data_IF_401322826723
#
_entry.id   IF_401322826723
#
_cell.length_a   1.000
_cell.length_b   1.000
_cell.length_c   1.000
_cell.angle_alpha   90.00
_cell.angle_beta   90.00
_cell.angle_gamma   90.00
#
_symmetry.space_group_name_H-M   'P 1'
#
loop_
_entity.id
_entity.type
_entity.pdbx_description
1 polymer ?
#
# COMPACT_ATOMS: atom_id res chain seq x y z
N UNK A 1 -23.22 -10.34 9.77
CA UNK A 1 -23.36 -9.46 10.60
C UNK A 1 -21.66 -9.57 11.33
N UNK A 2 -20.66 -8.94 11.35
CA UNK A 2 -19.22 -8.82 11.31
C UNK A 2 -19.14 -9.20 13.26
N UNK A 3 -17.89 -10.13 13.45
CA UNK A 3 -18.04 -10.51 14.75
C UNK A 3 -16.32 -9.90 15.21
N UNK A 4 -16.66 -9.50 16.68
CA UNK A 4 -15.26 -8.74 16.82
C UNK A 4 -14.54 -9.77 18.00
N UNK A 5 -13.61 -10.57 18.15
CA UNK A 5 -13.49 -10.84 19.02
C UNK A 5 -11.73 -10.77 20.00
N UNK A 6 -11.79 -9.91 21.05
CA UNK A 6 -10.53 -9.25 21.77
C UNK A 6 -9.78 -10.62 21.83
N UNK A 7 -8.10 -10.57 21.74
CA UNK A 7 -7.49 -11.94 22.01
C UNK A 7 -6.26 -10.97 22.48
N UNK A 8 -5.31 -11.39 23.38
CA UNK A 8 -3.83 -10.70 23.78
C UNK A 8 -3.07 -12.19 23.09
N UNK A 9 -1.89 -11.34 22.54
CA UNK A 9 -0.76 -11.96 21.98
C UNK A 9 0.62 -11.23 22.69
N UNK A 10 1.22 -12.22 22.75
CA UNK A 10 3.03 -11.76 23.43
C UNK A 10 3.57 -10.81 21.87
N UNK A 11 4.70 -10.14 22.10
CA UNK A 11 5.87 -9.87 20.65
C UNK A 11 6.22 -11.30 20.57
N UNK A 12 6.69 -12.13 21.42
CA UNK A 12 7.17 -13.03 21.30
C UNK A 12 6.12 -14.37 20.46
N UNK A 13 4.86 -14.02 20.51
CA UNK A 13 4.42 -15.10 19.89
C UNK A 13 3.92 -14.74 18.02
N UNK A 14 3.74 -12.77 18.26
CA UNK A 14 4.05 -12.69 16.71
C UNK A 14 5.07 -12.46 16.01
N UNK A 15 6.59 -12.81 16.64
CA UNK A 15 7.54 -13.03 16.40
C UNK A 15 8.32 -14.08 15.73
N UNK A 16 7.56 -15.12 16.32
CA UNK A 16 7.50 -16.83 16.57
C UNK A 16 7.38 -17.05 14.75
N UNK A 17 8.34 -17.94 14.23
CA UNK A 17 8.35 -18.09 12.95
C UNK A 17 8.46 -16.47 11.89
N UNK A 18 8.79 -15.57 12.16
CA UNK A 18 8.97 -14.33 11.54
C UNK A 18 9.68 -14.81 10.22
N UNK A 19 9.16 -14.35 9.25
CA UNK A 19 9.77 -14.48 7.24
C UNK A 19 9.34 -13.14 7.39
N UNK A 20 10.32 -12.55 6.30
CA UNK A 20 10.30 -11.38 5.09
C UNK A 20 10.90 -11.58 4.05
N UNK A 21 10.23 -11.93 3.02
CA UNK A 21 10.84 -12.69 1.91
C UNK A 21 10.11 -12.12 0.67
N UNK A 22 10.80 -12.59 -0.29
CA UNK A 22 9.94 -12.16 -1.81
C UNK A 22 8.60 -13.97 -2.13
N UNK A 23 9.31 -14.51 -1.63
CA UNK A 23 8.65 -16.25 -1.76
C UNK A 23 7.50 -16.30 -0.82
N UNK A 24 7.63 -16.24 0.35
CA UNK A 24 6.72 -16.48 1.24
C UNK A 24 5.75 -15.27 1.92
N UNK A 25 6.23 -13.97 1.36
CA UNK A 25 5.70 -12.84 1.87
C UNK A 25 6.02 -12.42 3.29
N UNK A 26 5.46 -11.68 4.34
CA UNK A 26 5.99 -10.94 5.69
C UNK A 26 4.76 -12.00 6.39
N UNK A 27 5.29 -12.79 7.39
CA UNK A 27 4.75 -13.91 7.85
C UNK A 27 5.22 -13.98 9.43
N UNK A 28 4.34 -14.15 10.08
CA UNK A 28 4.44 -14.53 11.99
C UNK A 28 3.42 -15.13 12.21
N UNK A 29 3.49 -14.82 13.78
CA UNK A 29 2.21 -15.85 14.67
C UNK A 29 3.06 -17.21 14.01
N UNK A 30 4.00 -17.97 14.22
CA UNK A 30 4.23 -19.46 13.67
C UNK A 30 3.80 -19.90 12.29
N UNK A 31 3.65 -18.41 11.23
CA UNK A 31 3.10 -18.75 9.66
C UNK A 31 1.73 -18.62 9.65
N UNK A 32 1.14 -18.17 10.86
CA UNK A 32 -0.41 -18.27 10.67
C UNK A 32 -0.80 -17.29 10.40
N UNK A 33 -0.01 -15.74 10.74
CA UNK A 33 -0.56 -14.14 10.11
C UNK A 33 0.26 -13.70 9.46
N UNK A 34 -0.69 -13.48 8.53
CA UNK A 34 -0.03 -12.27 7.20
C UNK A 34 -0.01 -10.68 6.95
N UNK A 35 1.18 -10.44 7.93
CA UNK A 35 1.68 -9.43 8.54
C UNK A 35 1.53 -8.22 7.18
N UNK A 36 1.92 -8.64 5.96
CA UNK A 36 1.88 -7.37 5.02
C UNK A 36 1.03 -8.28 3.97
N UNK A 37 0.06 -7.99 3.79
CA UNK A 37 -1.16 -9.07 2.77
C UNK A 37 -0.81 -7.90 1.56
N UNK A 38 -0.95 -8.16 0.12
CA UNK A 38 -0.40 -7.67 -0.57
C UNK A 38 -1.38 -6.32 -0.91
N UNK A 39 -2.40 -6.12 -0.38
CA UNK A 39 -2.98 -4.87 -0.68
C UNK A 39 -2.79 -3.73 0.12
N UNK A 40 -1.85 -3.86 0.83
CA UNK A 40 -0.93 -3.06 2.08
C UNK A 40 -0.16 -2.53 1.01
N UNK A 41 0.38 -1.39 1.79
CA UNK A 41 1.21 -0.65 1.46
C UNK A 41 3.17 -0.99 2.04
N UNK A 42 3.94 -0.72 1.67
CA UNK A 42 5.27 -1.27 1.94
C UNK A 42 5.35 -0.63 3.48
N UNK A 43 6.45 -1.25 3.78
CA UNK A 43 6.91 -0.42 5.12
C UNK A 43 7.36 0.78 4.78
N UNK A 44 6.78 1.85 5.70
CA UNK A 44 7.06 3.40 6.01
C UNK A 44 7.55 3.96 6.74
N UNK A 45 8.00 3.33 7.85
CA UNK A 45 8.17 3.98 9.37
C UNK A 45 9.83 3.95 9.18
N UNK A 46 10.08 4.94 9.44
CA UNK A 46 11.58 5.86 9.75
C UNK A 46 12.46 4.94 11.10
N UNK A 47 13.36 4.75 11.05
CA UNK A 47 14.24 4.52 12.08
C UNK A 47 14.03 5.07 13.62
N UNK A 48 13.70 5.97 13.60
CA UNK A 48 13.15 6.99 14.20
C UNK A 48 11.82 6.36 14.75
N UNK A 49 10.84 6.02 14.36
CA UNK A 49 9.64 5.57 14.73
C UNK A 49 9.87 4.17 14.97
N UNK A 50 10.43 3.48 14.31
CA UNK A 50 10.75 1.99 15.11
C UNK A 50 11.40 2.45 16.39
N UNK A 51 12.13 3.12 16.37
CA UNK A 51 12.84 2.87 17.88
C UNK A 51 11.68 3.28 18.93
N UNK A 52 10.76 4.47 18.44
CA UNK A 52 9.67 4.82 19.37
C UNK A 52 8.75 3.83 19.28
N UNK A 53 8.38 2.42 18.79
CA UNK A 53 7.65 1.16 19.55
C UNK A 53 8.46 0.29 19.86
N UNK A 54 10.11 0.32 19.86
CA UNK A 54 10.66 -0.26 21.00
C UNK A 54 10.78 0.42 22.24
N UNK A 55 10.88 1.69 22.22
CA UNK A 55 10.41 2.34 23.55
C UNK A 55 9.47 2.25 24.36
N UNK A 56 7.85 2.35 23.67
CA UNK A 56 7.11 2.13 24.22
C UNK A 56 7.11 0.83 24.73
N UNK A 57 7.26 -0.23 24.36
CA UNK A 57 7.49 -1.28 24.90
C UNK A 57 8.24 -1.73 25.75
N UNK A 58 9.11 -1.15 25.81
CA UNK A 58 10.27 -1.28 27.29
C UNK A 58 9.65 -0.31 28.15
N UNK A 59 8.72 0.68 28.04
CA UNK A 59 8.47 1.30 29.44
C UNK A 59 6.80 1.06 29.57
N UNK A 60 6.84 -0.37 28.79
CA UNK A 60 5.57 -0.70 29.52
C UNK A 60 3.89 0.08 29.07
N UNK A 61 4.27 0.93 28.44
CA UNK A 61 3.24 2.07 27.90
C UNK A 61 2.35 0.88 26.87
N UNK A 62 1.14 1.72 27.07
CA UNK A 62 0.24 0.60 25.59
C UNK A 62 0.06 1.13 24.47
N UNK A 63 1.12 -0.15 23.83
CA UNK A 63 0.92 0.19 21.94
C UNK A 63 -0.79 0.45 21.56
N UNK A 64 -1.46 1.37 20.72
CA UNK A 64 -2.53 1.03 19.92
C UNK A 64 -2.62 -0.07 19.68
N UNK A 65 -4.29 -0.50 19.79
CA UNK A 65 -4.69 -2.00 19.69
C UNK A 65 -4.78 -2.26 18.14
N UNK A 66 -3.96 -3.50 17.52
CA UNK A 66 -4.21 -3.98 16.34
C UNK A 66 -5.27 -4.98 16.18
N UNK A 67 -5.89 -5.02 14.65
CA UNK A 67 -6.71 -5.35 13.79
C UNK A 67 -6.37 -5.90 12.80
N UNK A 68 -6.85 -7.67 13.43
CA UNK A 68 -6.82 -8.80 12.58
C UNK A 68 -7.73 -9.00 12.01
N UNK A 69 -7.91 -9.70 10.50
CA UNK A 69 -9.28 -10.31 9.77
C UNK A 69 -8.92 -11.89 9.95
N UNK A 70 -9.76 -12.67 10.07
CA UNK A 70 -9.58 -13.83 10.19
C UNK A 70 -10.24 -14.16 8.35
N UNK A 71 -9.89 -14.95 7.86
CA UNK A 71 -9.93 -15.32 6.83
C UNK A 71 -10.20 -16.48 5.94
N UNK A 72 -10.39 -17.28 6.82
CA UNK A 72 -10.74 -18.95 6.80
C UNK A 72 -9.96 -19.79 7.59
N UNK A 73 -10.79 -20.79 7.82
CA UNK A 73 -9.86 -22.14 8.55
C UNK A 73 -8.64 -22.91 7.58
N UNK A 74 -9.25 -22.76 6.35
CA UNK A 74 -8.27 -23.58 5.18
C UNK A 74 -7.25 -22.54 4.79
N UNK A 75 -7.33 -21.65 5.16
CA UNK A 75 -6.03 -20.42 4.80
C UNK A 75 -5.14 -20.97 5.35
N UNK A 76 -3.78 -20.90 4.25
CA UNK A 76 -2.16 -21.21 4.79
C UNK A 76 -1.90 -20.48 5.46
N UNK A 77 -2.56 -18.94 5.80
CA UNK A 77 -2.68 -17.75 6.80
C UNK A 77 -3.82 -17.54 7.53
N UNK A 78 -4.34 -18.18 8.10
CA UNK A 78 -5.79 -17.95 8.75
C UNK A 78 -5.89 -16.51 8.96
N UNK A 79 -4.88 -15.82 9.51
CA UNK A 79 -4.90 -14.44 9.69
C UNK A 79 -4.45 -13.42 8.91
N UNK A 80 -4.82 -12.26 8.89
CA UNK A 80 -3.86 -11.23 8.16
C UNK A 80 -4.49 -10.19 8.87
N UNK A 81 -3.16 -9.08 9.01
CA UNK A 81 -2.87 -7.73 9.53
C UNK A 81 -3.71 -6.53 9.12
N UNK A 82 -4.99 -6.37 9.40
CA UNK A 82 -5.38 -5.40 9.00
C UNK A 82 -5.24 -3.62 9.57
N UNK A 83 -4.86 -3.25 10.87
CA UNK A 83 -4.10 -2.37 11.17
C UNK A 83 -2.93 -2.49 12.14
N UNK A 84 -2.57 -1.95 12.57
CA UNK A 84 -1.01 -2.39 13.07
C UNK A 84 0.03 -2.94 12.37
N UNK A 85 0.22 -2.85 11.16
CA UNK A 85 1.14 -3.71 10.14
C UNK A 85 2.70 -3.33 10.51
N UNK A 86 2.92 -1.44 10.39
CA UNK A 86 4.21 -1.06 11.05
C UNK A 86 4.70 -1.37 12.19
N UNK A 87 3.62 -1.15 13.30
CA UNK A 87 4.28 -1.60 14.55
C UNK A 87 4.56 -2.83 14.71
N UNK A 88 3.88 -3.67 14.33
CA UNK A 88 4.12 -5.29 13.88
C UNK A 88 5.37 -5.30 13.46
N UNK A 89 5.73 -4.71 12.27
CA UNK A 89 6.77 -5.34 11.57
C UNK A 89 8.01 -4.35 12.53
N UNK A 90 7.46 -3.60 13.10
CA UNK A 90 9.15 -3.01 13.62
C UNK A 90 9.52 -4.13 14.78
N UNK A 91 8.83 -4.63 15.70
CA UNK A 91 8.79 -5.31 16.41
C UNK A 91 9.00 -6.55 15.85
N UNK A 92 9.08 -7.10 14.95
CA UNK A 92 9.44 -8.63 14.14
C UNK A 92 11.00 -7.97 13.70
N UNK A 93 11.07 -7.09 13.22
CA UNK A 93 12.44 -6.48 12.62
C UNK A 93 13.59 -6.24 13.50
N UNK A 94 12.78 -5.60 14.61
CA UNK A 94 13.52 -5.57 15.79
C UNK A 94 14.38 -6.57 16.25
N UNK A 95 13.53 -7.88 16.79
CA UNK A 95 13.62 -9.53 17.58
C UNK A 95 14.41 -10.16 16.38
N UNK A 96 13.92 -9.67 15.28
CA UNK A 96 15.42 -10.58 14.09
C UNK A 96 16.67 -10.07 14.04
N UNK A 97 16.66 -8.80 14.69
CA UNK A 97 18.25 -8.16 14.72
C UNK A 97 18.24 -6.98 13.56
N UNK A 98 17.29 -6.90 12.77
CA UNK A 98 17.36 -6.25 11.61
C UNK A 98 17.52 -4.97 11.21
N UNK A 99 17.42 -3.85 13.10
CA UNK A 99 17.68 -2.58 13.07
C UNK A 99 18.17 -2.35 14.48
N UNK A 100 18.57 -1.52 15.08
CA UNK A 100 19.05 -0.77 16.31
C UNK A 100 18.51 -0.19 17.78
N UNK A 101 18.45 -0.58 18.62
CA UNK A 101 17.60 0.36 19.44
C UNK A 101 19.00 0.87 20.71
N UNK A 102 19.17 2.17 20.72
CA UNK A 102 20.15 3.05 21.42
C UNK A 102 21.53 2.17 21.03
N UNK A 103 21.91 2.18 19.43
CA UNK A 103 22.63 1.46 19.42
C UNK A 103 23.03 -0.44 19.55
N UNK A 104 22.42 -0.90 20.29
CA UNK A 104 21.89 -2.61 20.64
C UNK A 104 21.12 -3.07 20.07
N UNK A 105 21.12 -4.43 19.20
CA UNK A 105 20.78 -5.11 18.48
C UNK A 105 19.72 -5.90 19.54
N UNK A 106 18.64 -6.49 19.41
CA UNK A 106 17.83 -7.53 20.12
C UNK A 106 18.47 -8.87 20.93
N UNK A 107 19.61 -9.33 20.38
CA UNK A 107 20.62 -10.12 20.94
C UNK A 107 21.65 -10.27 21.85
N UNK A 108 21.68 -8.32 21.48
CA UNK A 108 22.70 -7.88 22.40
C UNK A 108 22.37 -7.20 23.48
N UNK A 109 21.17 -7.27 23.67
CA UNK A 109 20.79 -6.58 25.12
C UNK A 109 20.43 -7.80 26.48
N UNK A 110 20.41 -7.05 27.54
CA UNK A 110 20.51 -7.81 28.40
C UNK A 110 19.16 -8.88 28.25
N UNK A 111 19.43 -10.07 28.99
CA UNK A 111 18.22 -11.47 29.17
C UNK A 111 16.75 -10.43 29.81
N UNK A 112 17.05 -9.90 30.79
CA UNK A 112 15.94 -9.38 31.44
C UNK A 112 14.79 -8.16 30.45
N UNK A 113 15.52 -7.66 29.97
CA UNK A 113 14.97 -7.01 28.50
C UNK A 113 14.71 -7.40 27.46
N UNK A 114 15.54 -8.54 27.04
CA UNK A 114 14.76 -9.57 25.71
C UNK A 114 13.89 -10.11 26.52
N UNK A 115 13.48 -10.68 27.31
CA UNK A 115 12.26 -11.04 28.19
C UNK A 115 11.31 -10.01 27.94
N UNK A 116 11.77 -8.94 29.38
CA UNK A 116 10.54 -7.84 28.85
C UNK A 116 9.94 -7.45 27.63
N UNK A 117 10.78 -7.66 26.67
CA UNK A 117 9.91 -7.09 25.16
C UNK A 117 9.02 -8.13 24.45
N UNK A 118 10.03 -9.56 24.78
CA UNK A 118 9.29 -10.70 24.17
C UNK A 118 7.36 -11.20 24.90
N UNK A 119 7.82 -11.09 26.12
CA UNK A 119 6.53 -10.83 26.77
C UNK A 119 5.51 -9.79 27.09
N UNK A 120 5.88 -8.85 26.71
CA UNK A 120 4.73 -7.86 26.27
C UNK A 120 3.60 -8.28 25.71
N UNK A 121 2.81 -7.55 26.32
CA UNK A 121 1.10 -8.06 25.81
C UNK A 121 0.78 -7.15 24.60
N UNK A 122 -0.11 -7.46 23.76
CA UNK A 122 -0.46 -6.67 22.47
C UNK A 122 -1.86 -7.39 22.88
N UNK A 123 -3.00 -5.84 22.67
CA UNK A 123 -4.13 -6.22 22.38
C UNK A 123 -4.56 -6.14 21.11
N UNK A 124 -4.99 -7.44 20.43
CA UNK A 124 -5.63 -7.32 19.22
C UNK A 124 -7.39 -8.13 18.91
N UNK A 125 -7.84 -7.24 18.06
CA UNK A 125 -9.05 -7.18 17.68
C UNK A 125 -9.12 -8.20 16.31
N UNK A 126 -9.51 -9.20 16.23
CA UNK A 126 -9.85 -10.58 15.24
C UNK A 126 -11.11 -10.21 14.37
N UNK A 127 -11.16 -10.22 13.68
CA UNK A 127 -12.64 -9.34 13.12
C UNK A 127 -13.20 -10.63 11.85
N UNK A 128 -14.22 -10.91 11.89
CA UNK A 128 -14.64 -12.04 10.62
C UNK A 128 -16.20 -11.32 10.75
N UNK A 129 -16.27 -11.98 9.58
CA UNK A 129 -17.29 -11.33 8.61
C UNK A 129 -17.24 -11.19 6.79
N UNK A 130 -18.36 -10.90 6.62
CA UNK A 130 -18.19 -10.61 5.10
C UNK A 130 -17.17 -9.20 4.45
N UNK A 131 -16.65 -9.54 3.59
CA UNK A 131 -15.39 -8.38 2.52
C UNK A 131 -16.50 -7.26 2.74
N UNK A 132 -17.18 -6.89 2.26
CA UNK A 132 -17.63 -5.61 2.36
C UNK A 132 -17.94 -4.99 3.67
N UNK A 133 -18.35 -5.57 4.97
CA UNK A 133 -18.31 -5.19 5.77
C UNK A 133 -17.16 -4.68 6.85
N UNK A 134 -16.27 -6.35 7.04
CA UNK A 134 -15.01 -5.63 6.66
C UNK A 134 -14.04 -4.93 6.42
N UNK A 135 -14.40 -4.12 5.31
CA UNK A 135 -13.99 -2.77 4.89
C UNK A 135 -14.67 -1.81 5.32
N UNK A 136 -16.17 -1.52 4.90
CA UNK A 136 -16.62 -0.49 5.80
C UNK A 136 -16.30 -0.05 7.43
N UNK A 137 -15.55 -1.15 7.93
CA UNK A 137 -14.98 -0.79 9.21
C UNK A 137 -13.86 -0.52 9.46
N UNK A 138 -13.03 -0.88 8.23
CA UNK A 138 -11.74 -1.00 7.63
C UNK A 138 -11.39 0.99 7.48
N UNK A 139 -12.37 1.27 6.69
CA UNK A 139 -12.65 2.82 6.99
C UNK A 139 -12.64 3.67 7.78
N UNK A 140 -13.81 3.18 9.10
CA UNK A 140 -13.70 3.85 9.89
C UNK A 140 -12.59 3.74 10.66
N UNK A 141 -11.85 2.75 11.14
CA UNK A 141 -10.84 2.66 12.28
C UNK A 141 -9.48 3.22 11.89
N UNK A 142 -9.23 3.61 10.89
CA UNK A 142 -7.99 4.11 9.97
C UNK A 142 -7.85 5.32 9.95
N UNK A 143 -8.84 6.04 11.07
CA UNK A 143 -8.68 7.84 11.46
C UNK A 143 -7.43 8.08 12.62
N UNK A 144 -7.08 6.68 12.87
CA UNK A 144 -6.36 7.70 14.21
C UNK A 144 -4.87 7.05 13.66
N UNK A 145 -3.80 7.97 12.86
CA UNK A 145 -2.77 7.28 12.90
C UNK A 145 -1.98 7.92 11.58
N UNK A 146 -1.34 7.80 10.51
CA UNK A 146 -1.20 7.61 9.63
C UNK A 146 -2.33 7.07 8.46
N UNK A 147 -2.94 7.89 7.97
CA UNK A 147 -4.35 7.85 7.34
C UNK A 147 -4.03 7.02 6.24
N UNK A 148 -5.14 5.72 5.59
CA UNK A 148 -4.64 5.13 4.46
C UNK A 148 -5.24 6.29 3.70
N UNK A 149 -4.59 6.34 2.41
CA UNK A 149 -5.47 7.45 1.37
C UNK A 149 -6.57 6.84 0.45
N UNK A 150 -7.08 7.23 -0.16
CA UNK A 150 -8.48 6.77 -1.13
C UNK A 150 -7.97 5.27 -1.65
N UNK A 151 -6.39 5.28 -2.73
CA UNK A 151 -6.15 4.19 -3.27
C UNK A 151 -5.77 2.95 -2.48
N UNK A 152 -5.15 3.26 -1.59
CA UNK A 152 -4.57 2.14 -0.36
C UNK A 152 -6.34 1.35 -0.15
N UNK A 153 -6.88 2.25 0.33
CA UNK A 153 -8.32 1.27 0.82
C UNK A 153 -9.01 0.72 -0.47
N UNK A 154 -8.60 1.49 -1.56
CA UNK A 154 -9.85 0.49 -2.87
C UNK A 154 -8.94 -0.70 -2.78
N UNK A 155 -7.66 -0.63 -2.94
CA UNK A 155 -6.51 -1.88 -2.75
C UNK A 155 -6.62 -3.13 -2.08
N UNK A 156 -7.56 -2.56 -0.85
CA UNK A 156 -8.01 -4.01 0.12
C UNK A 156 -9.61 -3.86 -0.32
N UNK A 157 -10.21 -3.26 -0.53
CA UNK A 157 -11.27 -3.49 -1.30
C UNK A 157 -11.22 -5.04 -1.83
N UNK A 158 -10.97 -4.09 -3.55
CA UNK A 158 -10.85 -5.24 -4.52
C UNK A 158 -9.21 -5.79 -4.40
N UNK A 159 -8.99 -6.29 -3.31
CA UNK A 159 -8.26 -7.40 -2.93
C UNK A 159 -8.04 -8.53 -4.11
N UNK A 160 -7.05 -9.05 -4.53
CA UNK A 160 -6.83 -10.08 -5.79
C UNK A 160 -5.76 -9.87 -6.93
N UNK A 161 -5.60 -11.25 -7.64
CA UNK A 161 -4.64 -11.03 -8.11
C UNK A 161 -4.23 -9.64 -8.94
N UNK A 162 -5.23 -9.41 -9.53
CA UNK A 162 -5.20 -7.88 -10.29
C UNK A 162 -4.61 -6.80 -9.76
N UNK A 163 -4.65 -6.99 -8.45
CA UNK A 163 -4.42 -5.56 -7.53
C UNK A 163 -2.71 -6.10 -7.10
N UNK A 164 -2.70 -7.28 -7.01
CA UNK A 164 -1.34 -8.18 -6.26
C UNK A 164 -0.24 -7.95 -7.71
N UNK A 165 -0.87 -7.76 -9.11
CA UNK A 165 0.40 -8.11 -10.20
C UNK A 165 0.48 -6.79 -10.30
N UNK A 166 -0.56 -5.58 -10.15
CA UNK A 166 -0.42 -4.13 -10.07
C UNK A 166 0.46 -3.95 -9.26
N UNK A 167 0.43 -4.11 -7.99
CA UNK A 167 1.39 -3.46 -6.67
C UNK A 167 3.06 -3.54 -7.89
N UNK A 168 3.06 -4.82 -8.18
CA UNK A 168 4.61 -5.20 -8.26
C UNK A 168 4.99 -4.16 -9.23
N UNK A 169 4.40 -3.60 -10.46
CA UNK A 169 4.48 -2.53 -11.63
C UNK A 169 4.22 -0.80 -10.97
N UNK A 170 3.44 -0.91 -9.93
CA UNK A 170 3.20 0.83 -9.82
C UNK A 170 3.81 0.60 -8.47
N UNK A 171 3.68 -0.25 -7.21
CA UNK A 171 3.64 0.09 -5.89
C UNK A 171 4.87 -0.06 -4.63
N UNK A 172 5.80 -0.85 -5.45
CA UNK A 172 7.49 -0.83 -4.68
C UNK A 172 8.00 0.44 -4.92
N UNK A 173 9.02 0.35 -4.20
CA UNK A 173 10.12 1.11 -4.33
C UNK A 173 10.68 0.81 -5.51
N UNK A 174 11.20 2.04 -6.19
CA UNK A 174 11.73 1.76 -7.86
C UNK A 174 11.02 1.01 -8.53
N UNK A 175 9.88 0.97 -8.45
CA UNK A 175 9.07 -0.41 -9.43
C UNK A 175 9.35 0.25 -11.05
N UNK A 176 8.63 -0.28 -11.61
CA UNK A 176 8.93 -0.70 -13.25
C UNK A 176 8.04 0.58 -13.52
N UNK A 177 7.00 1.58 -12.96
CA UNK A 177 6.53 2.55 -13.45
C UNK A 177 7.47 3.86 -12.95
N UNK A 178 7.68 3.93 -11.63
CA UNK A 178 8.46 5.21 -10.95
C UNK A 178 10.14 5.31 -12.23
N UNK A 179 10.63 4.33 -12.53
CA UNK A 179 12.00 3.50 -13.62
C UNK A 179 11.29 4.99 -14.60
N UNK A 180 9.98 4.47 -15.08
CA UNK A 180 10.08 5.09 -16.27
C UNK A 180 9.16 6.53 -16.36
N UNK A 181 8.78 6.72 -15.38
CA UNK A 181 7.92 8.02 -15.19
C UNK A 181 7.93 8.93 -13.83
N UNK A 182 9.20 8.56 -13.29
CA UNK A 182 9.11 9.33 -12.14
C UNK A 182 9.50 10.98 -12.34
N UNK A 183 9.99 11.50 -13.89
CA UNK A 183 9.89 12.98 -14.12
C UNK A 183 9.01 13.16 -15.11
N UNK A 184 7.68 12.15 -14.95
CA UNK A 184 6.57 12.38 -15.45
C UNK A 184 4.80 12.50 -14.29
N UNK A 185 5.03 11.94 -13.81
CA UNK A 185 4.06 11.27 -12.74
C UNK A 185 4.54 12.11 -11.83
N UNK A 186 4.10 12.90 -10.88
CA UNK A 186 4.05 13.35 -9.20
C UNK A 186 3.39 12.32 -8.17
N UNK A 187 4.00 12.31 -6.98
CA UNK A 187 3.95 11.16 -6.37
C UNK A 187 5.27 9.93 -5.79
N UNK A 188 4.65 9.23 -5.09
CA UNK A 188 5.61 8.44 -4.60
C UNK A 188 4.46 6.57 -4.77
N UNK A 189 5.35 6.10 -5.31
CA UNK A 189 5.20 4.22 -5.37
C UNK A 189 4.34 3.73 -4.04
N UNK A 190 4.94 4.39 -3.29
CA UNK A 190 4.96 3.67 -1.42
C UNK A 190 3.26 3.83 -1.29
N UNK A 191 2.79 5.00 -2.23
CA UNK A 191 1.35 5.91 -1.34
C UNK A 191 0.76 5.93 -2.67
N UNK A 192 0.85 5.15 -3.39
CA UNK A 192 0.25 4.21 -4.49
C UNK A 192 -0.13 5.47 -5.37
N UNK A 193 0.37 6.54 -5.95
CA UNK A 193 0.29 7.60 -6.59
C UNK A 193 0.35 7.23 -8.07
N UNK A 194 1.16 6.40 -8.26
CA UNK A 194 1.57 5.68 -10.09
C UNK A 194 0.38 4.64 -10.39
N UNK A 195 0.02 3.78 -9.32
CA UNK A 195 -1.05 2.70 -9.44
C UNK A 195 -2.11 3.84 -9.79
N UNK A 196 -2.56 4.49 -8.62
CA UNK A 196 -3.56 5.68 -9.15
C UNK A 196 -3.80 6.07 -9.98
N UNK A 197 -2.73 7.09 -10.46
CA UNK A 197 -2.99 7.71 -12.00
C UNK A 197 -3.05 6.53 -13.15
N UNK A 198 -2.72 5.44 -13.07
CA UNK A 198 -2.46 4.72 -14.27
C UNK A 198 -4.31 4.33 -14.21
N UNK A 199 -4.95 3.92 -12.75
CA UNK A 199 -6.04 3.48 -13.05
C UNK A 199 -7.28 4.61 -13.22
N UNK A 200 -7.02 5.97 -12.97
CA UNK A 200 -7.48 6.95 -13.21
C UNK A 200 -7.40 7.19 -14.86
N UNK A 201 -6.14 7.07 -15.81
CA UNK A 201 -6.21 6.73 -16.67
C UNK A 201 -6.64 6.03 -17.94
N UNK A 202 -6.78 4.75 -17.24
CA UNK A 202 -7.28 3.51 -18.12
C UNK A 202 -8.98 3.21 -17.63
N UNK A 203 -9.50 4.05 -16.93
CA UNK A 203 -10.95 4.16 -16.39
C UNK A 203 -11.13 5.06 -17.10
N UNK A 204 -10.77 6.48 -17.31
CA UNK A 204 -11.13 7.54 -18.50
C UNK A 204 -10.75 6.68 -19.85
N UNK A 205 -10.27 5.85 -20.05
CA UNK A 205 -10.17 5.32 -21.54
C UNK A 205 -11.44 4.54 -21.46
N UNK A 206 -11.59 4.02 -20.92
CA UNK A 206 -12.63 2.79 -21.16
C UNK A 206 -13.79 3.50 -20.49
N UNK A 207 -14.56 4.02 -21.98
CA UNK A 207 -16.09 4.57 -21.81
C UNK A 207 -17.43 3.27 -21.61
N UNK A 208 -17.96 2.95 -21.04
CA UNK A 208 -19.12 2.03 -20.91
C UNK A 208 -20.20 3.20 -21.11
N UNK A 209 -21.26 2.91 -22.39
CA UNK A 209 -22.32 3.01 -22.18
C UNK A 209 -22.52 5.29 -22.72
N UNK A 210 -20.97 5.62 -22.77
CA UNK A 210 -21.28 7.08 -22.71
C UNK A 210 -21.10 7.46 -21.37
N UNK A 211 -20.88 6.61 -20.35
CA UNK A 211 -20.68 7.55 -19.05
C UNK A 211 -18.91 6.84 -18.92
N UNK A 212 -17.97 7.62 -18.16
CA UNK A 212 -16.38 7.40 -18.06
C UNK A 212 -16.98 6.57 -16.91
N UNK A 213 -16.01 5.38 -16.94
CA UNK A 213 -16.00 4.82 -15.45
C UNK A 213 -15.03 5.17 -14.77
N UNK A 214 -15.41 4.68 -13.28
CA UNK A 214 -14.74 5.10 -11.67
C UNK A 214 -13.81 4.13 -11.95
N UNK A 215 -12.34 4.49 -11.32
CA UNK A 215 -11.42 3.75 -10.65
C UNK A 215 -11.76 2.56 -10.19
N UNK A 216 -12.81 2.85 -8.89
CA UNK A 216 -13.57 1.38 -8.29
C UNK A 216 -14.62 0.85 -9.41
N UNK A 217 -15.20 1.30 -10.35
CA UNK A 217 -15.78 0.17 -11.14
C UNK A 217 -14.76 -0.81 -12.18
N UNK A 218 -14.10 0.07 -12.27
CA UNK A 218 -12.74 -0.56 -12.92
C UNK A 218 -12.22 -1.86 -12.45
N UNK A 219 -11.66 -1.18 -10.92
CA UNK A 219 -10.93 -2.32 -9.99
C UNK A 219 -12.27 -3.62 -9.79
N UNK A 220 -13.70 -3.31 -9.09
CA UNK A 220 -14.43 -4.20 -8.77
C UNK A 220 -14.68 -5.22 -10.62
N UNK A 221 -14.59 -4.80 -11.57
CA UNK A 221 -14.90 -5.47 -12.55
C UNK A 221 -13.39 -6.57 -12.91
N UNK A 222 -12.25 -6.19 -12.79
CA UNK A 222 -11.11 -6.53 -12.77
C UNK A 222 -10.36 -7.31 -11.78
N UNK A 223 -11.53 -7.56 -10.67
CA UNK A 223 -10.34 -7.58 -9.33
C UNK A 223 -10.29 -9.45 -9.26
N UNK A 224 -11.02 -9.86 -10.33
CA UNK A 224 -10.38 -11.53 -10.18
C UNK A 224 -9.57 -11.99 -12.00
N UNK A 225 -8.80 -10.62 -12.29
CA UNK A 225 -8.33 -10.83 -13.77
C UNK A 225 -7.34 -11.67 -12.92
N UNK A 226 -6.38 -12.42 -13.91
CA UNK A 226 -4.90 -13.16 -13.37
C UNK A 226 -3.85 -12.11 -13.51
N UNK A 227 -4.31 -10.96 -13.59
CA UNK A 227 -2.63 -9.95 -13.77
C UNK A 227 -3.09 -8.38 -14.04
N UNK A 228 -2.37 -7.85 -14.32
CA UNK A 228 -2.27 -6.39 -14.51
C UNK A 228 -2.16 -6.19 -16.16
N UNK A 229 -1.69 -6.58 -16.79
CA UNK A 229 -0.75 -6.53 -18.09
C UNK A 229 -1.31 -5.49 -19.07
N UNK A 230 -2.77 -5.36 -19.10
CA UNK A 230 -3.43 -4.56 -19.80
C UNK A 230 -3.15 -2.77 -19.24
N UNK A 231 -3.53 -2.74 -17.66
CA UNK A 231 -2.96 -1.56 -16.88
C UNK A 231 -1.26 -0.79 -17.44
N UNK A 232 -0.67 -2.31 -17.28
CA UNK A 232 0.60 -1.61 -17.37
C UNK A 232 1.19 -1.34 -18.75
N UNK A 233 0.69 -2.02 -19.84
CA UNK A 233 0.68 -2.21 -21.28
C UNK A 233 0.47 -0.67 -21.59
N UNK A 234 -0.62 -0.10 -21.10
CA UNK A 234 -1.48 1.35 -21.23
C UNK A 234 -0.68 2.26 -20.89
N UNK A 235 -0.12 2.07 -19.24
CA UNK A 235 0.36 3.04 -18.59
C UNK A 235 1.67 3.40 -19.23
N UNK A 236 2.98 2.18 -19.90
CA UNK A 236 4.02 2.45 -20.41
C UNK A 236 3.72 3.06 -21.91
N UNK A 237 2.58 2.41 -22.99
CA UNK A 237 2.53 3.43 -24.46
C UNK A 237 1.86 4.78 -23.87
N UNK A 238 1.33 4.75 -22.92
CA UNK A 238 0.95 6.55 -22.36
C UNK A 238 2.43 7.36 -22.64
N UNK A 239 3.03 6.96 -21.57
CA UNK A 239 4.54 7.45 -21.11
C UNK A 239 5.09 7.92 -21.98
N UNK A 240 5.32 6.73 -22.80
CA UNK A 240 6.68 6.62 -24.18
C UNK A 240 5.63 7.36 -25.31
N UNK A 241 4.61 7.64 -25.60
CA UNK A 241 3.85 8.81 -26.12
C UNK A 241 4.53 10.03 -25.87
N UNK A 242 3.84 10.40 -24.64
CA UNK A 242 4.51 11.93 -23.85
C UNK A 242 6.24 11.83 -23.84
N UNK A 243 6.84 10.95 -23.79
CA UNK A 243 8.41 10.94 -23.91
C UNK A 243 8.57 11.48 -25.56
N UNK A 244 8.11 10.77 -26.22
CA UNK A 244 8.40 11.24 -27.76
C UNK A 244 7.68 12.48 -28.23
N UNK A 245 6.88 13.06 -28.13
CA UNK A 245 6.09 13.77 -28.61
C UNK A 245 6.60 15.24 -28.02
N UNK A 246 6.94 15.46 -26.85
CA UNK A 246 7.21 16.44 -26.48
C UNK A 246 8.86 16.19 -25.36
N UNK A 247 9.48 17.86 -25.49
CA UNK A 247 10.79 18.47 -25.05
C UNK A 247 10.95 17.86 -23.61
N UNK A 248 11.58 16.94 -23.06
CA UNK A 248 11.57 17.20 -21.70
C UNK A 248 11.72 18.17 -20.99
N UNK A 249 12.15 19.13 -20.95
CA UNK A 249 12.35 20.63 -21.08
C UNK A 249 10.75 20.83 -20.56
N UNK A 250 9.68 20.78 -21.22
CA UNK A 250 8.68 20.92 -20.94
C UNK A 250 7.94 20.40 -19.51
N UNK A 251 8.68 19.11 -19.43
CA UNK A 251 8.47 17.92 -18.35
C UNK A 251 8.96 18.31 -16.86
N UNK A 252 9.56 19.79 -16.78
CA UNK A 252 10.30 19.85 -15.51
C UNK A 252 9.69 19.77 -14.45
N UNK A 253 9.08 18.88 -14.36
CA UNK A 253 7.85 18.40 -13.30
C UNK A 253 7.91 18.40 -11.86
N UNK A 254 9.18 18.96 -11.24
CA UNK A 254 9.39 19.26 -9.97
C UNK A 254 8.75 20.66 -9.17
N UNK A 255 8.64 21.48 -10.80
CA UNK A 255 7.77 22.50 -9.97
C UNK A 255 6.24 22.53 -10.02
N UNK A 256 5.46 22.49 -9.08
CA UNK A 256 4.02 21.71 -9.08
C UNK A 256 2.79 22.47 -10.06
N UNK A 257 3.58 22.82 -11.08
CA UNK A 257 2.94 23.80 -12.50
C UNK A 257 2.52 22.94 -13.63
N UNK A 258 3.32 21.97 -14.19
CA UNK A 258 2.69 20.76 -15.18
C UNK A 258 2.44 19.85 -14.56
N UNK A 259 1.38 19.23 -15.45
CA UNK A 259 0.56 18.12 -15.17
C UNK A 259 0.67 16.99 -16.44
N UNK A 260 0.29 15.88 -16.46
CA UNK A 260 -0.85 15.14 -17.62
C UNK A 260 -1.70 14.66 -16.93
N UNK A 261 -2.75 15.12 -17.64
CA UNK A 261 -4.01 14.98 -17.60
C UNK A 261 -4.44 14.13 -18.90
N UNK A 262 -5.35 13.05 -18.39
CA UNK A 262 -6.50 12.11 -19.39
C UNK A 262 -7.58 13.21 -19.71
N UNK A 263 -8.23 13.00 -20.66
CA UNK A 263 -9.59 14.35 -20.93
C UNK A 263 -10.59 13.68 -21.64
N UNK A 264 -11.40 13.88 -21.33
CA UNK A 264 -12.90 13.04 -21.78
C UNK A 264 -12.65 12.65 -23.34
N UNK A 265 -11.81 13.35 -24.03
CA UNK A 265 -11.95 12.52 -25.35
C UNK A 265 -10.85 11.92 -26.02
N UNK A 266 -10.12 10.89 -24.45
CA UNK A 266 -8.54 9.82 -25.24
C UNK A 266 -7.93 10.77 -25.37
N UNK A 267 -7.92 12.36 -24.69
CA UNK A 267 -6.31 13.19 -25.13
C UNK A 267 -6.04 13.12 -23.69
N UNK A 268 -4.43 13.15 -24.29
CA UNK A 268 -3.95 13.64 -22.99
C UNK A 268 -3.02 15.04 -22.96
N UNK A 269 -3.46 15.82 -21.91
CA UNK A 269 -3.33 17.49 -21.94
C UNK A 269 -2.20 17.29 -20.87
N UNK A 270 -1.40 17.88 -21.58
CA UNK A 270 -0.18 18.96 -20.75
C UNK A 270 -0.75 20.33 -20.48
N UNK A 271 -0.94 20.45 -18.56
CA UNK A 271 -1.31 21.71 -18.14
C UNK A 271 -0.07 22.29 -17.79
N UNK A 272 0.37 23.63 -18.48
CA UNK A 272 1.33 24.51 -17.65
C UNK A 272 0.91 25.63 -17.07
N UNK A 273 1.62 26.58 -16.63
CA UNK A 273 1.37 27.76 -16.07
C UNK A 273 1.19 28.75 -17.20
N UNK A 274 1.39 28.06 -18.30
CA UNK A 274 1.34 29.36 -19.51
C UNK A 274 0.38 28.48 -19.95
N UNK A 275 -0.64 27.59 -19.88
CA UNK A 275 -2.17 27.60 -20.64
C UNK A 275 -2.14 25.85 -20.90
N UNK A 276 -3.05 25.37 -21.02
CA UNK A 276 -3.50 23.82 -21.45
C UNK A 276 -2.97 23.51 -23.11
N UNK A 277 -2.54 22.88 -23.32
CA UNK A 277 -2.14 22.71 -25.09
C UNK A 277 -2.71 20.86 -25.11
N UNK A 278 -3.50 20.60 -25.68
CA UNK A 278 -4.28 19.95 -26.12
C UNK A 278 -3.22 19.27 -27.22
N UNK A 279 -3.35 17.79 -27.50
CA UNK A 279 -2.46 17.49 -28.30
C UNK A 279 -3.25 16.32 -30.05
N UNK A 280 -4.07 15.99 -29.99
CA UNK A 280 -5.27 15.63 -30.79
C UNK A 280 -6.17 16.26 -31.26
N UNK A 281 -6.71 17.25 -30.76
CA UNK A 281 -7.78 18.55 -30.73
C UNK A 281 -7.44 19.59 -31.82
N UNK A 282 -5.58 19.90 -32.29
CA UNK A 282 -4.90 21.27 -32.69
C UNK A 282 -6.11 21.99 -32.48
N UNK A 283 -6.82 22.36 -31.42
CA UNK A 283 -7.50 23.71 -30.61
C UNK A 283 -6.67 24.18 -29.66
N UNK A 284 -5.70 25.71 -29.96
CA UNK A 284 -5.73 26.47 -28.91
C UNK A 284 -6.77 27.28 -28.43
N UNK A 285 -6.68 27.13 -27.02
CA UNK A 285 -7.56 27.45 -26.35
C UNK A 285 -8.33 26.73 -25.47
N UNK A 286 -8.13 26.36 -24.43
CA UNK A 286 -8.70 25.86 -23.59
C UNK A 286 -8.75 26.74 -22.08
#
# INVERSE_FOLDING_TARGET
>A
MMTIKQIEVTVGDITDGYVNNEEQGVRGYGGRLDIRPPYQREFIYNEKEQQAVITTVLNGYPLNVMYWVKRGDDAECPYEVMDGQQRTLSLCEYVAGKFSYEFKNFFNQPKDIQRKILDYRLTVYVCEGEPSEKLEWFRTINIAGKPLNEQEINNAVYAGPFVSDAKRHFSKSNCGAYRLAKDLVTGTPIRQDFLKKALEWMAGHETREGKRQTIVGYMAEHQHDPNANNLWTYFQNVINWAITNFDPKHFNLKSATTRLYDTEAKIICIVSKKGAQCIECHHKDI
#
